data_IF_677727779102
#
_entry.id   IF_677727779102
#
_cell.length_a   1.000
_cell.length_b   1.000
_cell.length_c   1.000
_cell.angle_alpha   90.00
_cell.angle_beta   90.00
_cell.angle_gamma   90.00
#
_symmetry.space_group_name_H-M   'P 1'
#
loop_
_entity.id
_entity.type
_entity.pdbx_description
1 polymer ?
#
# COMPACT_ATOMS: atom_id res chain seq x y z
N UNK A 1 -51.20 6.82 -14.04
CA UNK A 1 -50.02 5.91 -13.79
C UNK A 1 -48.67 6.14 -13.69
N UNK A 2 -47.94 6.25 -12.83
CA UNK A 2 -46.66 6.82 -12.80
C UNK A 2 -45.94 5.50 -12.83
N UNK A 3 -45.06 5.54 -13.25
CA UNK A 3 -43.94 4.56 -13.87
C UNK A 3 -43.03 4.96 -12.58
N UNK A 4 -42.55 4.70 -11.78
CA UNK A 4 -41.47 4.72 -10.88
C UNK A 4 -40.72 3.66 -11.26
N UNK A 5 -39.60 4.47 -11.75
CA UNK A 5 -38.67 3.56 -11.74
C UNK A 5 -37.39 3.81 -10.81
N UNK A 6 -37.45 2.34 -10.07
CA UNK A 6 -36.29 2.57 -8.84
C UNK A 6 -34.83 2.54 -9.17
N UNK A 7 -33.76 3.89 -9.06
CA UNK A 7 -32.88 3.80 -9.26
C UNK A 7 -31.92 2.92 -8.21
N UNK A 8 -31.62 1.81 -8.42
CA UNK A 8 -31.09 1.23 -7.15
C UNK A 8 -29.35 1.06 -7.39
N UNK A 9 -28.74 1.82 -6.45
CA UNK A 9 -27.50 1.55 -6.68
C UNK A 9 -26.53 0.47 -6.18
N UNK A 10 -25.83 0.46 -6.88
CA UNK A 10 -25.53 -1.03 -6.95
C UNK A 10 -24.39 -0.73 -5.21
N UNK A 11 -25.11 -1.35 -4.30
CA UNK A 11 -24.46 -1.38 -2.99
C UNK A 11 -23.26 -2.37 -2.68
N UNK A 12 -23.80 -3.61 -3.57
CA UNK A 12 -22.57 -4.47 -3.33
C UNK A 12 -20.99 -4.12 -3.43
N UNK A 13 -20.87 -3.00 -4.08
CA UNK A 13 -19.60 -2.57 -4.84
C UNK A 13 -18.83 -2.02 -3.29
N UNK A 14 -19.73 -1.86 -2.35
CA UNK A 14 -19.01 -1.52 -1.18
C UNK A 14 -18.24 -2.35 -0.20
N UNK A 15 -17.92 -3.98 -0.42
CA UNK A 15 -17.16 -4.59 -0.11
C UNK A 15 -15.62 -4.13 -0.15
N UNK A 16 -15.03 -4.53 0.96
CA UNK A 16 -13.46 -4.71 0.55
C UNK A 16 -12.23 -3.15 0.45
N UNK A 17 -12.93 -2.33 1.17
CA UNK A 17 -12.40 -0.97 0.36
C UNK A 17 -11.60 -0.62 1.20
N UNK A 18 -10.28 -0.47 1.17
CA UNK A 18 -8.88 0.09 1.73
C UNK A 18 -8.72 1.20 0.92
N UNK A 19 -8.70 2.28 1.60
CA UNK A 19 -7.92 3.88 0.66
C UNK A 19 -6.60 4.32 0.87
N UNK A 20 -5.19 4.31 0.17
CA UNK A 20 -4.55 4.27 0.18
C UNK A 20 -3.82 5.90 0.34
N UNK A 21 -3.49 6.49 1.12
CA UNK A 21 -2.77 8.44 0.75
C UNK A 21 -1.97 8.42 -0.05
N UNK A 22 -0.83 7.72 -0.51
CA UNK A 22 -0.54 7.32 -1.41
C UNK A 22 0.15 6.32 -2.18
N UNK A 23 -0.37 5.75 -2.81
CA UNK A 23 -0.30 4.06 -2.93
C UNK A 23 1.63 3.85 -4.03
N UNK A 24 1.88 5.15 -4.26
CA UNK A 24 2.62 5.16 -5.06
C UNK A 24 3.68 6.40 -4.26
N UNK A 25 5.03 5.91 -4.02
CA UNK A 25 5.98 7.20 -2.60
C UNK A 25 6.82 6.54 -4.23
N UNK A 26 7.66 7.92 -4.65
CA UNK A 26 8.84 8.37 -5.37
C UNK A 26 9.73 8.53 -3.96
N UNK A 27 10.90 7.89 -3.85
CA UNK A 27 11.81 8.06 -2.88
C UNK A 27 12.84 9.36 -3.83
N UNK A 28 12.39 9.32 -4.36
CA UNK A 28 14.15 9.99 -5.21
C UNK A 28 15.25 9.44 -5.59
N UNK A 29 16.45 10.14 -5.29
CA UNK A 29 17.80 9.40 -5.22
C UNK A 29 17.89 8.73 -3.73
N UNK A 30 18.31 7.77 -4.04
CA UNK A 30 18.65 6.68 -3.12
C UNK A 30 20.03 6.63 -3.27
N UNK A 31 20.82 6.60 -1.54
CA UNK A 31 22.43 6.23 -2.11
C UNK A 31 22.43 4.35 -1.73
N UNK A 32 23.37 4.73 -3.24
CA UNK A 32 23.98 3.11 -3.01
C UNK A 32 24.35 2.01 -1.78
N UNK A 33 23.49 1.06 -1.25
CA UNK A 33 23.56 -0.12 -0.26
C UNK A 33 22.70 1.12 0.96
N UNK A 34 22.21 2.13 1.21
CA UNK A 34 21.61 2.66 1.82
C UNK A 34 20.43 2.30 1.85
N UNK A 35 19.96 1.30 3.00
CA UNK A 35 18.03 0.84 2.65
C UNK A 35 17.53 1.89 3.34
N UNK A 36 16.33 2.49 2.42
CA UNK A 36 15.69 3.14 2.45
C UNK A 36 14.49 2.63 3.04
N UNK A 37 13.54 3.48 3.97
CA UNK A 37 12.03 3.11 4.72
C UNK A 37 11.66 3.82 4.20
N UNK A 38 10.54 3.18 3.79
CA UNK A 38 9.42 4.18 3.27
C UNK A 38 8.05 3.57 3.81
N UNK A 39 7.08 4.09 3.97
CA UNK A 39 5.71 4.17 4.98
C UNK A 39 4.77 4.93 4.06
N UNK A 40 4.23 3.44 3.77
CA UNK A 40 2.15 4.14 3.40
C UNK A 40 1.20 4.06 4.48
N UNK A 41 0.55 4.96 4.26
CA UNK A 41 -0.71 5.11 5.02
C UNK A 41 -1.46 4.88 4.16
N UNK A 42 -2.93 3.78 5.14
CA UNK A 42 -3.96 3.46 4.41
C UNK A 42 -5.53 3.60 5.64
N UNK A 43 -6.14 3.60 5.00
CA UNK A 43 -7.69 3.81 5.93
C UNK A 43 -8.36 2.60 5.68
N UNK A 44 -9.08 2.02 6.79
CA UNK A 44 -10.39 1.08 6.53
C UNK A 44 -11.63 0.97 6.07
N UNK A 45 -12.21 1.50 4.90
CA UNK A 45 -12.93 2.22 4.64
C UNK A 45 -14.21 1.21 4.09
N UNK A 46 -14.32 -0.22 4.68
CA UNK A 46 -14.83 -1.46 4.00
C UNK A 46 -16.15 -1.35 4.73
N UNK A 47 -16.52 -0.81 5.37
CA UNK A 47 -17.17 -0.75 7.03
C UNK A 47 -17.69 -2.11 7.40
N UNK A 48 -16.41 -2.58 8.01
CA UNK A 48 -16.44 -3.84 9.41
C UNK A 48 -14.95 -3.46 9.44
N UNK A 49 -14.68 -4.58 10.85
CA UNK A 49 -13.01 -4.41 11.01
C UNK A 49 -12.36 -5.43 10.12
N UNK A 50 -11.34 -5.21 9.92
CA UNK A 50 -10.17 -5.90 9.16
C UNK A 50 -9.09 -6.16 9.82
N UNK A 51 -8.28 -7.35 9.22
CA UNK A 51 -7.49 -7.76 9.87
C UNK A 51 -6.50 -8.14 8.56
N UNK A 52 -4.79 -7.66 9.09
CA UNK A 52 -4.59 -7.72 7.49
C UNK A 52 -3.89 -9.36 7.61
N UNK A 53 -3.93 -9.98 6.81
CA UNK A 53 -3.76 -11.55 6.15
C UNK A 53 -1.78 -11.61 6.26
N UNK A 54 -1.61 -11.06 5.37
CA UNK A 54 -0.23 -10.76 4.79
C UNK A 54 0.09 -9.84 4.05
N UNK A 55 1.80 -9.65 3.84
CA UNK A 55 2.25 -8.40 3.30
C UNK A 55 3.34 -9.27 2.18
N UNK A 56 2.94 -8.92 0.98
CA UNK A 56 4.00 -10.15 0.39
C UNK A 56 4.82 -8.40 -0.59
N UNK A 57 6.13 -8.45 -0.40
CA UNK A 57 7.35 -7.48 -1.25
C UNK A 57 8.11 -8.49 -2.23
N UNK A 58 8.08 -7.48 -3.35
CA UNK A 58 9.32 -7.62 -4.64
C UNK A 58 10.79 -7.68 -4.02
N UNK A 59 11.33 -8.77 -5.05
CA UNK A 59 12.53 -8.64 -4.43
C UNK A 59 13.58 -7.34 -4.26
N UNK A 60 14.46 -7.48 -3.06
CA UNK A 60 14.76 -6.57 -2.52
C UNK A 60 14.27 -5.40 -1.40
N UNK A 61 13.04 -5.81 -1.65
CA UNK A 61 12.37 -5.05 0.06
C UNK A 61 12.00 -6.60 1.01
N UNK A 62 12.19 -5.50 2.24
CA UNK A 62 11.45 -6.43 3.33
C UNK A 62 10.31 -6.06 4.02
N UNK A 63 9.30 -6.29 4.27
CA UNK A 63 8.39 -5.93 4.95
C UNK A 63 9.01 -5.57 6.30
N UNK A 64 8.34 -4.49 6.84
CA UNK A 64 9.14 -4.43 8.17
C UNK A 64 8.26 -4.09 9.14
N UNK A 65 6.98 -3.48 8.93
CA UNK A 65 5.76 -3.68 10.04
C UNK A 65 4.28 -3.20 9.42
N UNK A 66 3.24 -4.27 9.84
CA UNK A 66 1.81 -3.56 9.44
C UNK A 66 1.49 -4.43 11.03
N UNK A 67 0.29 -3.74 10.85
CA UNK A 67 -0.65 -3.56 12.11
C UNK A 67 -1.15 -5.40 12.22
N UNK A 68 -0.94 -5.92 13.50
CA UNK A 68 -1.23 -7.55 13.28
C UNK A 68 -2.83 -7.49 14.30
N UNK A 69 -3.55 -6.58 14.72
CA UNK A 69 -4.58 -6.52 15.32
C UNK A 69 -5.58 -5.69 14.30
N UNK A 70 -6.69 -6.15 14.97
CA UNK A 70 -8.31 -5.80 14.07
C UNK A 70 -7.89 -4.29 13.53
N UNK A 71 -8.67 -3.92 12.77
CA UNK A 71 -8.41 -2.68 12.33
C UNK A 71 -9.55 -1.93 12.06
N UNK A 72 -10.18 -1.24 12.77
CA UNK A 72 -11.76 -0.81 13.08
C UNK A 72 -12.18 -0.15 11.80
N UNK A 73 -13.26 0.27 11.17
CA UNK A 73 -13.81 0.87 10.34
C UNK A 73 -13.59 2.15 10.74
N UNK A 74 -13.04 2.45 9.24
CA UNK A 74 -12.48 4.11 9.47
C UNK A 74 -10.79 4.90 9.88
N UNK A 75 -10.22 3.58 10.82
CA UNK A 75 -8.84 4.29 11.18
C UNK A 75 -8.40 4.29 10.24
N UNK A 76 -6.91 4.82 10.59
CA UNK A 76 -6.02 4.62 9.49
C UNK A 76 -4.52 3.74 10.28
N UNK A 77 -4.05 3.33 9.34
CA UNK A 77 -2.85 2.29 9.36
C UNK A 77 -2.04 2.50 8.61
N UNK A 78 -0.23 1.65 8.93
CA UNK A 78 0.26 2.31 8.30
C UNK A 78 1.41 0.88 8.08
N UNK A 79 1.76 0.50 6.89
CA UNK A 79 2.37 -0.11 6.38
C UNK A 79 3.82 -0.04 6.34
N UNK A 80 4.74 -0.52 6.62
CA UNK A 80 6.00 0.30 6.16
C UNK A 80 6.75 -0.99 5.46
N UNK A 81 8.03 -0.86 4.61
CA UNK A 81 8.86 -1.23 4.23
C UNK A 81 10.33 -1.17 3.93
N UNK A 82 11.00 -1.72 3.79
CA UNK A 82 12.63 -0.90 3.60
C UNK A 82 13.03 -1.89 2.01
N UNK A 83 13.54 -0.93 1.26
CA UNK A 83 14.59 -1.29 0.37
C UNK A 83 15.90 -1.10 0.26
N UNK A 84 16.17 -2.28 0.27
CA UNK A 84 17.83 -2.58 0.32
C UNK A 84 19.13 -1.49 -0.51
N UNK A 85 18.59 -0.89 -1.31
CA UNK A 85 19.25 -0.09 -2.50
C UNK A 85 20.37 -0.25 -2.78
N UNK A 86 20.52 -1.91 -3.27
CA UNK A 86 21.95 -2.90 -3.89
C UNK A 86 22.13 -3.02 -5.26
N UNK A 87 21.21 -2.15 -5.86
CA UNK A 87 21.07 -2.54 -7.73
C UNK A 87 21.03 -0.65 -7.84
N UNK A 88 22.35 -0.50 -8.38
CA UNK A 88 22.26 0.80 -8.91
C UNK A 88 21.06 1.09 -10.26
N UNK A 89 20.52 2.40 -10.18
CA UNK A 89 19.43 3.05 -11.33
C UNK A 89 18.91 2.85 -10.80
N UNK A 90 17.47 2.91 -12.14
CA UNK A 90 15.83 3.08 -11.29
C UNK A 90 15.77 1.85 -10.82
N UNK A 91 14.25 1.83 -9.97
CA UNK A 91 14.10 0.64 -9.45
C UNK A 91 12.27 1.23 -8.88
N UNK A 92 11.92 -0.14 -9.45
CA UNK A 92 10.30 0.25 -8.53
C UNK A 92 9.43 -0.79 -8.47
N UNK A 93 9.58 -1.45 -7.00
CA UNK A 93 9.35 -2.06 -6.19
C UNK A 93 7.83 -1.97 -6.04
N UNK A 94 7.30 -3.41 -5.42
CA UNK A 94 5.99 -3.20 -5.21
C UNK A 94 5.33 -4.22 -4.15
N UNK A 95 4.40 -4.01 -2.94
CA UNK A 95 4.09 -4.85 -2.20
C UNK A 95 2.62 -4.95 -2.23
N UNK A 96 2.37 -6.27 -1.47
CA UNK A 96 0.77 -6.67 -2.32
C UNK A 96 0.26 -6.86 -0.51
N UNK A 97 -0.54 -5.70 -0.30
CA UNK A 97 -1.27 -6.27 0.88
C UNK A 97 -2.42 -6.86 1.15
N UNK A 98 -2.82 -8.25 1.70
CA UNK A 98 -3.80 -8.66 1.50
C UNK A 98 -4.52 -9.15 2.57
N UNK A 99 -6.15 -8.27 3.29
CA UNK A 99 -6.65 -8.13 4.05
C UNK A 99 -7.84 -9.22 4.28
N UNK A 100 -8.27 -9.91 5.12
CA UNK A 100 -8.77 -11.10 5.28
C UNK A 100 -10.10 -11.29 5.20
N UNK A 101 -10.88 -12.03 4.39
CA UNK A 101 -11.93 -11.82 3.56
C UNK A 101 -12.07 -10.98 2.72
N UNK A 102 -10.85 -10.60 2.09
CA UNK A 102 -10.67 -9.89 0.95
C UNK A 102 -10.19 -10.74 -0.52
N UNK A 103 -10.64 -10.19 -1.71
CA UNK A 103 -10.57 -11.47 -2.82
C UNK A 103 -9.36 -11.00 -3.43
N UNK A 104 -8.68 -9.65 -3.50
CA UNK A 104 -7.56 -8.97 -4.12
C UNK A 104 -6.87 -8.07 -3.17
N UNK A 105 -5.42 -8.21 -3.71
CA UNK A 105 -4.46 -7.57 -2.67
C UNK A 105 -4.76 -5.72 -3.13
N UNK A 106 -4.17 -5.08 -2.31
CA UNK A 106 -4.12 -3.84 -2.41
C UNK A 106 -2.56 -3.74 -2.75
N UNK A 107 -2.54 -3.22 -4.10
CA UNK A 107 -0.94 -2.90 -4.42
C UNK A 107 -0.26 -1.30 -3.67
N UNK A 108 0.92 -1.50 -3.42
CA UNK A 108 1.97 -0.41 -2.98
C UNK A 108 2.82 -0.45 -3.90
N UNK A 109 3.43 0.81 -4.38
CA UNK A 109 4.76 1.28 -4.65
C UNK A 109 5.62 1.87 -4.71
N UNK A 110 6.83 1.35 -4.42
CA UNK A 110 7.99 2.06 -4.32
C UNK A 110 8.55 2.23 -5.30
N UNK A 111 9.53 3.61 -5.79
CA UNK A 111 10.17 3.94 -7.06
C UNK A 111 11.07 4.72 -6.57
N UNK A 112 12.13 4.44 -7.46
CA UNK A 112 13.44 6.03 -7.21
C UNK A 112 14.57 5.67 -7.83
N UNK A 113 15.62 6.23 -7.82
CA UNK A 113 16.97 5.96 -8.42
C UNK A 113 17.79 5.43 -7.29
N UNK A 114 18.64 4.68 -7.97
CA UNK A 114 19.74 4.42 -6.95
C UNK A 114 20.68 4.63 -7.77
N UNK A 115 21.78 5.88 -6.81
CA UNK A 115 22.96 6.47 -7.44
C UNK A 115 23.99 6.08 -6.42
N UNK A 116 25.31 6.41 -6.75
CA UNK A 116 26.47 5.75 -6.22
C UNK A 116 26.36 7.14 -4.82
N UNK A 117 26.20 8.32 -5.59
CA UNK A 117 26.27 9.56 -4.42
C UNK A 117 25.34 10.52 -5.01
N UNK A 118 24.35 10.73 -3.66
CA UNK A 118 22.95 11.38 -3.83
C UNK A 118 23.79 12.48 -3.95
N UNK A 119 22.79 13.42 -5.29
CA UNK A 119 23.62 14.91 -5.24
C UNK A 119 22.42 16.15 -4.56
N UNK A 120 22.91 16.83 -4.09
CA UNK A 120 22.34 17.84 -3.40
C UNK A 120 22.08 19.21 -4.47
N UNK A 121 20.72 19.55 -4.83
CA UNK A 121 20.92 20.53 -6.02
C UNK A 121 20.76 21.99 -4.85
#
# INVERSE_FOLDING_TARGET
>A
MTLFTLCVAPMALMAQKITVAQPTIDCGQVQYRRPVTVQFEARNQSGRPITIAKVRSSCGCTVASYPSQAIANGKTFKVSAVYDARQLGHFQKELALYVDGGAKPVYLTLRGVVVEEVIDY
#
